data_IF_174005370440
#
_entry.id   IF_174005370440
#
_cell.length_a   1.000
_cell.length_b   1.000
_cell.length_c   1.000
_cell.angle_alpha   90.00
_cell.angle_beta   90.00
_cell.angle_gamma   90.00
#
_symmetry.space_group_name_H-M   'P 1'
#
loop_
_entity.id
_entity.type
_entity.pdbx_description
1 polymer ?
#
# COMPACT_ATOMS: atom_id res chain seq x y z
N UNK A 1 -0.37 21.70 0.46
CA UNK A 1 -0.17 19.85 0.76
C UNK A 1 -0.33 19.11 -0.59
N UNK A 2 0.95 18.67 -1.19
CA UNK A 2 1.23 18.47 -2.19
C UNK A 2 0.85 16.29 -2.29
N UNK A 3 -0.23 15.92 -2.32
CA UNK A 3 -0.34 14.16 -2.32
C UNK A 3 -0.10 14.13 -3.41
N UNK A 4 -0.31 14.62 -4.76
CA UNK A 4 -0.12 14.29 -5.71
C UNK A 4 -1.48 13.07 -6.49
N UNK A 5 -2.46 13.03 -5.35
CA UNK A 5 -3.44 12.23 -5.59
C UNK A 5 -3.47 10.86 -4.89
N UNK A 6 -2.16 10.83 -3.87
CA UNK A 6 -1.64 9.30 -3.75
C UNK A 6 -3.14 9.46 -2.33
N UNK A 7 -3.51 10.12 -1.54
CA UNK A 7 -4.83 9.85 -0.57
C UNK A 7 -5.54 9.76 -1.03
N UNK A 8 -6.13 10.35 -2.62
CA UNK A 8 -7.51 9.72 -2.78
C UNK A 8 -7.36 8.09 -3.23
N UNK A 9 -6.32 7.42 -4.24
CA UNK A 9 -6.15 6.68 -4.26
C UNK A 9 -6.06 5.25 -3.27
N UNK A 10 -5.37 5.80 -1.58
CA UNK A 10 -5.69 4.74 -0.80
C UNK A 10 -6.58 4.84 -0.24
N UNK A 11 -7.82 5.72 -0.31
CA UNK A 11 -9.01 5.93 0.31
C UNK A 11 -9.72 4.85 -0.78
N UNK A 12 -9.71 4.62 -1.78
CA UNK A 12 -10.67 3.62 -2.59
C UNK A 12 -10.91 2.31 -2.32
N UNK A 13 -10.27 1.66 -1.20
CA UNK A 13 -10.19 0.42 -0.72
C UNK A 13 -9.35 0.23 0.80
N UNK A 14 -9.94 -0.60 1.91
CA UNK A 14 -9.38 -0.68 3.20
C UNK A 14 -8.01 -0.69 3.10
N UNK A 15 -7.53 -2.01 1.92
CA UNK A 15 -5.82 -1.65 1.77
C UNK A 15 -5.52 -1.51 0.27
N UNK A 16 -4.59 -0.56 0.28
CA UNK A 16 -4.10 -0.19 -1.15
C UNK A 16 -2.84 -0.44 -1.56
N UNK A 17 -2.10 -1.33 -2.63
CA UNK A 17 -0.83 -1.33 -2.61
C UNK A 17 -0.41 -0.35 -4.00
N UNK A 18 0.54 0.89 -4.07
CA UNK A 18 1.28 1.15 -4.98
C UNK A 18 1.77 0.65 -5.30
N UNK A 19 2.12 0.13 -6.44
CA UNK A 19 3.32 -0.78 -7.21
C UNK A 19 3.55 -0.49 -8.61
N UNK A 20 3.90 -0.84 -9.46
CA UNK A 20 4.65 -1.19 -10.87
C UNK A 20 3.90 -2.17 -11.45
N UNK A 21 3.58 -2.28 -12.72
CA UNK A 21 3.09 -4.02 -13.20
C UNK A 21 4.36 -5.02 -13.01
N UNK A 22 5.79 -4.36 -13.28
CA UNK A 22 6.71 -5.36 -13.14
C UNK A 22 7.74 -5.44 -11.78
N UNK A 23 6.74 -5.35 -10.90
CA UNK A 23 7.52 -5.29 -9.23
C UNK A 23 7.48 -6.18 -8.39
N UNK A 24 8.52 -7.47 -8.59
CA UNK A 24 8.70 -8.75 -7.75
C UNK A 24 8.25 -8.67 -6.26
N UNK A 25 8.41 -7.54 -5.51
CA UNK A 25 7.80 -7.04 -4.00
C UNK A 25 6.46 -6.88 -4.07
N UNK A 26 5.98 -6.52 -4.60
CA UNK A 26 4.30 -6.33 -5.08
C UNK A 26 3.82 -7.63 -4.90
N UNK A 27 4.41 -8.90 -5.29
CA UNK A 27 3.42 -10.04 -5.26
C UNK A 27 3.62 -10.79 -3.90
N UNK A 28 4.65 -10.23 -3.49
CA UNK A 28 4.81 -10.75 -1.68
C UNK A 28 4.14 -10.51 -1.11
N UNK A 29 3.71 -8.75 -1.03
CA UNK A 29 2.27 -7.80 -0.21
C UNK A 29 1.40 -8.53 -0.95
N UNK A 30 1.18 -8.65 -1.86
CA UNK A 30 -0.35 -9.23 -2.33
C UNK A 30 -1.11 -10.77 -1.96
N UNK A 31 0.22 -11.46 -2.07
CA UNK A 31 0.12 -13.17 -1.13
C UNK A 31 -0.34 -12.51 0.17
N UNK A 32 0.65 -11.94 1.08
CA UNK A 32 0.17 -11.83 2.66
C UNK A 32 -1.14 -11.61 2.65
N UNK A 33 -1.71 -10.28 1.68
CA UNK A 33 -3.33 -10.00 1.97
C UNK A 33 -4.30 -10.85 1.88
N UNK A 34 -3.69 -11.85 0.46
CA UNK A 34 -4.57 -12.63 0.14
C UNK A 34 -4.85 -13.77 1.18
N UNK A 35 -3.59 -14.14 1.27
CA UNK A 35 -3.75 -15.41 2.69
C UNK A 35 -4.27 -14.72 3.94
N UNK A 36 -4.12 -13.78 4.15
CA UNK A 36 -5.03 -12.80 5.51
C UNK A 36 -6.17 -12.86 5.30
N UNK A 37 -6.83 -13.56 4.25
CA UNK A 37 -8.21 -13.27 3.37
C UNK A 37 -8.90 -11.39 3.76
N UNK A 38 -8.30 -10.45 3.52
CA UNK A 38 -8.26 -9.15 3.45
C UNK A 38 -8.64 -8.88 2.35
N UNK A 39 -9.60 -7.87 1.56
CA UNK A 39 -9.83 -7.14 0.45
C UNK A 39 -8.43 -6.18 0.77
N UNK A 40 -7.68 -6.16 -0.39
CA UNK A 40 -6.59 -5.20 -1.34
C UNK A 40 -7.13 -4.90 -2.38
N UNK A 41 -6.58 -3.60 -2.95
CA UNK A 41 -6.15 -3.28 -4.18
C UNK A 41 -4.99 -2.51 -4.85
N UNK A 42 -4.78 -2.93 -5.87
CA UNK A 42 -2.97 -2.38 -6.43
C UNK A 42 -3.27 -1.48 -7.34
N UNK A 43 -2.45 -0.22 -7.19
CA UNK A 43 -2.69 0.96 -8.04
C UNK A 43 -1.33 0.99 -8.64
N UNK A 44 -1.25 0.44 -9.82
CA UNK A 44 -0.66 0.50 -10.79
C UNK A 44 0.00 1.76 -11.39
N UNK A 45 1.20 2.32 -10.99
CA UNK A 45 1.85 3.46 -11.18
C UNK A 45 1.80 3.63 -12.43
N UNK A 46 2.50 2.79 -13.03
CA UNK A 46 2.75 3.02 -15.00
C UNK A 46 1.31 2.98 -15.38
N UNK A 47 0.41 2.47 -15.29
CA UNK A 47 -0.83 2.99 -15.72
C UNK A 47 -1.36 3.76 -15.52
N UNK A 48 -1.17 4.42 -14.63
CA UNK A 48 -2.02 5.62 -13.97
C UNK A 48 -1.28 7.22 -14.90
N UNK A 49 -2.46 7.70 -15.36
CA UNK A 49 -1.95 9.14 -16.27
C UNK A 49 -1.18 10.08 -15.37
N UNK A 50 -1.34 10.09 -14.06
CA UNK A 50 -0.77 11.00 -13.01
C UNK A 50 0.55 10.00 -12.33
N UNK A 51 0.84 8.65 -12.79
CA UNK A 51 2.07 8.38 -12.17
C UNK A 51 3.09 8.66 -11.54
N UNK A 52 3.83 9.42 -12.34
CA UNK A 52 5.35 10.02 -12.07
C UNK A 52 4.68 11.01 -11.06
N UNK A 53 3.93 11.84 -10.91
CA UNK A 53 3.57 12.59 -9.75
C UNK A 53 3.15 12.11 -7.99
N UNK A 54 2.52 10.75 -8.37
CA UNK A 54 2.34 9.95 -7.24
C UNK A 54 3.20 9.24 -7.08
N UNK A 55 4.28 8.47 -7.82
CA UNK A 55 5.28 8.36 -7.15
C UNK A 55 6.22 9.06 -6.80
N UNK A 56 6.60 10.28 -7.20
CA UNK A 56 6.98 11.57 -6.71
C UNK A 56 6.72 11.91 -5.28
N UNK A 57 5.30 12.07 -4.74
CA UNK A 57 4.82 11.96 -3.79
C UNK A 57 5.02 10.83 -2.70
N UNK A 58 4.70 9.75 -3.27
CA UNK A 58 5.08 8.46 -2.14
C UNK A 58 6.81 8.46 -2.25
N UNK A 59 7.79 8.80 -2.95
CA UNK A 59 9.34 8.48 -2.41
C UNK A 59 9.53 9.78 -1.47
N UNK A 60 8.08 10.87 -1.37
CA UNK A 60 8.53 11.91 -0.72
C UNK A 60 8.44 11.47 0.83
N UNK A 61 6.89 10.65 0.97
CA UNK A 61 6.55 10.57 1.70
C UNK A 61 7.09 9.06 2.42
N UNK A 62 7.13 8.11 1.82
CA UNK A 62 8.11 6.58 2.27
C UNK A 62 9.63 7.47 2.53
N UNK A 63 10.28 8.14 2.21
CA UNK A 63 11.93 8.70 2.20
C UNK A 63 12.74 7.60 1.54
N UNK A 64 12.12 7.01 0.45
CA UNK A 64 13.02 6.02 -0.27
C UNK A 64 12.34 6.26 -2.00
N UNK A 65 13.44 5.76 -2.94
CA UNK A 65 13.43 5.40 -4.32
C UNK A 65 13.92 4.52 -4.78
N UNK A 66 13.30 3.71 -5.35
CA UNK A 66 11.94 3.57 -5.60
C UNK A 66 11.19 3.90 -4.21
N UNK A 67 9.60 4.43 -4.34
CA UNK A 67 8.81 3.83 -3.15
C UNK A 67 8.28 2.84 -3.26
N UNK A 68 7.80 1.87 -4.35
CA UNK A 68 7.15 0.89 -4.19
C UNK A 68 8.42 -0.24 -3.87
N UNK A 69 6.86 -1.23 -3.68
CA UNK A 69 5.64 -1.17 -2.87
C UNK A 69 5.47 -0.09 -1.70
N UNK A 70 4.32 0.77 -1.81
CA UNK A 70 4.13 1.60 -0.62
C UNK A 70 2.58 0.95 -0.18
N UNK A 71 2.31 0.62 0.81
CA UNK A 71 1.08 0.17 1.27
C UNK A 71 0.28 0.90 1.98
N UNK A 72 -0.78 1.04 2.04
CA UNK A 72 -2.10 2.01 2.54
C UNK A 72 -2.78 1.25 2.93
N UNK A 73 -3.33 1.70 4.56
CA UNK A 73 -4.18 1.03 5.29
C UNK A 73 -5.04 1.70 5.81
N UNK A 74 -6.82 1.54 5.43
CA UNK A 74 -7.55 2.89 6.21
C UNK A 74 -7.23 4.50 5.63
N UNK A 75 -6.60 4.31 4.31
CA UNK A 75 -5.87 5.88 3.89
C UNK A 75 -4.99 6.43 4.64
N UNK A 76 -4.20 5.13 5.57
CA UNK A 76 -2.62 5.93 6.07
C UNK A 76 -1.78 5.10 5.44
N UNK A 77 -0.53 5.53 5.38
CA UNK A 77 0.64 5.37 4.82
C UNK A 77 1.01 4.23 5.72
N UNK A 78 1.25 3.11 5.39
CA UNK A 78 1.55 2.32 6.33
C UNK A 78 3.30 1.57 6.62
N UNK A 79 3.93 1.99 4.97
CA UNK A 79 5.01 2.30 4.16
C UNK A 79 5.40 1.26 3.58
N UNK A 80 6.69 0.73 3.30
CA UNK A 80 7.24 -0.29 2.07
C UNK A 80 7.03 -1.58 2.99
N UNK A 81 7.43 -2.90 1.86
CA UNK A 81 7.14 -4.01 1.98
C UNK A 81 7.59 -4.30 3.61
N UNK A 82 8.97 -3.99 4.19
CA UNK A 82 9.88 -4.66 5.06
C UNK A 82 8.77 -4.04 6.51
N UNK A 83 8.09 -2.60 6.34
CA UNK A 83 7.44 -1.90 7.92
C UNK A 83 6.57 -3.05 7.76
N UNK A 84 5.73 -3.50 6.46
CA UNK A 84 4.47 -4.56 6.50
C UNK A 84 4.84 -5.42 7.30
N UNK A 85 5.69 -6.35 6.80
CA UNK A 85 6.54 -7.81 7.25
C UNK A 85 6.98 -6.96 8.77
N UNK A 86 7.50 -6.23 9.28
CA UNK A 86 7.87 -6.06 10.50
C UNK A 86 6.30 -6.14 11.64
N UNK A 87 5.14 -5.10 11.17
CA UNK A 87 4.02 -5.16 11.45
C UNK A 87 3.37 -6.95 11.36
N UNK A 88 3.24 -7.89 10.67
CA UNK A 88 3.04 -8.68 10.53
C UNK A 88 3.57 -10.02 11.72
N UNK A 89 4.95 -9.99 11.67
CA UNK A 89 5.80 -10.62 12.64
C UNK A 89 5.72 -9.98 14.03
N UNK A 90 5.22 -8.48 14.13
CA UNK A 90 5.04 -7.79 15.60
C UNK A 90 3.68 -8.46 16.01
N UNK A 91 2.73 -9.38 15.64
CA UNK A 91 1.24 -9.15 15.23
C UNK A 91 0.34 -7.73 15.00
N UNK A 92 0.73 -6.81 14.66
CA UNK A 92 -0.35 -5.23 14.76
C UNK A 92 -0.43 -5.05 13.32
N UNK A 93 -0.70 -6.16 12.46
CA UNK A 93 -0.50 -6.02 10.70
C UNK A 93 -2.22 -6.49 11.04
N UNK A 94 -3.06 -7.48 11.69
CA UNK A 94 -3.92 -8.20 12.20
C UNK A 94 -5.29 -6.90 12.39
N UNK A 95 -4.96 -5.90 13.92
CA UNK A 95 -5.28 -5.50 14.38
C UNK A 95 -5.96 -3.90 13.54
N UNK A 96 -4.36 -3.07 13.07
CA UNK A 96 -4.75 -2.81 12.08
C UNK A 96 -5.42 -2.68 11.10
N UNK A 97 -5.43 -3.79 10.05
CA UNK A 97 -6.62 -4.22 9.26
C UNK A 97 -7.70 -4.40 9.50
N UNK A 98 -8.11 -4.98 10.50
CA UNK A 98 -9.73 -4.50 11.26
C UNK A 98 -9.98 -3.49 11.51
N UNK A 99 -9.12 -2.43 12.37
CA UNK A 99 -9.52 -1.03 12.11
C UNK A 99 -10.37 -0.89 10.57
N UNK A 100 -9.49 -0.96 10.32
CA UNK A 100 -9.42 -0.18 8.72
C UNK A 100 -10.89 -1.03 7.74
N UNK A 101 -11.08 -1.96 8.48
CA UNK A 101 -12.54 -2.66 8.05
C UNK A 101 -11.80 -3.32 7.05
N UNK A 102 -11.07 -4.07 6.72
CA UNK A 102 -10.40 -4.59 5.74
C UNK A 102 -10.41 -6.46 5.68
N UNK A 103 -10.80 -6.81 6.59
CA UNK A 103 -10.93 -8.13 7.56
C UNK A 103 -12.18 -8.15 7.94
N UNK A 104 -13.14 -9.07 7.08
CA UNK A 104 -14.27 -9.60 7.60
C UNK A 104 -14.21 -10.99 8.46
N UNK A 105 -14.05 -10.99 9.76
CA UNK A 105 -14.33 -12.49 10.64
C UNK A 105 -15.25 -12.20 11.81
#
# INVERSE_FOLDING_TARGET
MADGGVSRLASQRAVVIFGTSNCCMCHAVKTLFSDLGVSWAVCELDKEPRGKDIEKALACMVGRSPPVPAVFIGGKLVGPTDQVMSLHLGGKLVPLLREAGALWL
#
